data_IF_096548588743
#
_entry.id   IF_096548588743
#
_cell.length_a   1.000
_cell.length_b   1.000
_cell.length_c   1.000
_cell.angle_alpha   90.00
_cell.angle_beta   90.00
_cell.angle_gamma   90.00
#
_symmetry.space_group_name_H-M   'P 1'
#
loop_
_entity.id
_entity.type
_entity.pdbx_description
1 polymer ?
#
# COMPACT_ATOMS: atom_id res chain seq x y z
N UNK A 1 0.12 4.14 15.66
CA UNK A 1 -0.76 3.64 14.79
C UNK A 1 0.53 2.76 14.13
N UNK A 2 -0.01 1.18 14.01
CA UNK A 2 1.14 0.74 12.96
C UNK A 2 0.42 0.52 11.51
N UNK A 3 1.47 0.94 10.99
CA UNK A 3 1.52 1.03 9.67
C UNK A 3 1.59 0.13 8.56
N UNK A 4 1.02 -0.20 7.47
CA UNK A 4 1.45 -1.34 6.27
C UNK A 4 2.47 -2.49 6.46
N UNK A 5 3.80 -1.71 6.11
CA UNK A 5 4.74 -2.45 6.05
C UNK A 5 5.29 -3.21 7.41
N UNK A 6 4.51 -2.44 8.69
CA UNK A 6 5.20 -2.46 10.17
C UNK A 6 4.14 -3.75 11.28
N UNK A 7 3.06 -3.72 10.80
CA UNK A 7 1.98 -4.29 11.11
C UNK A 7 2.23 -5.83 10.84
N UNK A 8 2.24 -6.61 11.63
CA UNK A 8 2.61 -8.12 11.56
C UNK A 8 2.26 -8.64 12.80
N UNK A 9 1.14 -7.96 13.43
CA UNK A 9 0.22 -9.11 14.80
C UNK A 9 -0.39 -9.85 13.77
N UNK A 10 -1.11 -11.31 14.15
CA UNK A 10 -2.27 -12.26 13.92
C UNK A 10 -3.44 -11.62 13.18
N UNK A 11 -3.70 -10.53 14.19
CA UNK A 11 -4.90 -9.73 13.38
C UNK A 11 -4.33 -8.63 13.36
N UNK A 12 -3.19 -8.48 12.64
CA UNK A 12 -3.12 -6.98 12.10
C UNK A 12 -3.46 -6.41 10.62
N UNK A 13 -3.05 -5.62 9.98
CA UNK A 13 -3.55 -4.90 8.65
C UNK A 13 -3.12 -6.17 7.62
N UNK A 14 -1.75 -6.20 7.97
CA UNK A 14 -1.68 -7.79 7.01
C UNK A 14 -2.32 -9.08 6.51
N UNK A 15 -2.05 -9.36 7.90
CA UNK A 15 -2.73 -10.72 7.96
C UNK A 15 -4.87 -10.51 7.37
N UNK A 16 -4.99 -9.54 7.75
CA UNK A 16 -6.38 -8.81 7.26
C UNK A 16 -6.53 -8.65 5.85
N UNK A 17 -5.32 -8.09 5.39
CA UNK A 17 -5.36 -8.21 3.81
C UNK A 17 -5.37 -9.64 3.08
N UNK A 18 -4.60 -10.42 3.93
CA UNK A 18 -3.91 -12.05 3.21
C UNK A 18 -5.28 -12.37 3.52
N UNK A 19 -5.91 -12.71 4.25
CA UNK A 19 -7.12 -13.38 5.01
C UNK A 19 -8.38 -13.00 4.04
N UNK A 20 -8.33 -11.52 3.67
CA UNK A 20 -9.37 -11.38 2.67
C UNK A 20 -10.72 -10.69 3.55
N UNK A 21 -10.41 -10.69 5.43
CA UNK A 21 -10.79 -9.84 6.07
C UNK A 21 -11.29 -8.45 6.13
N UNK A 22 -10.11 -7.88 5.47
CA UNK A 22 -9.90 -6.24 4.94
C UNK A 22 -10.44 -6.69 3.59
N UNK A 23 -11.50 -6.01 2.92
CA UNK A 23 -12.04 -6.13 1.79
C UNK A 23 -11.77 -4.93 0.50
N UNK A 24 -11.14 -5.30 -0.07
CA UNK A 24 -10.27 -4.31 -1.07
C UNK A 24 -11.53 -3.35 -1.63
N UNK A 25 -12.43 -3.33 -2.01
CA UNK A 25 -13.66 -3.14 -1.99
C UNK A 25 -14.29 -1.93 -1.38
N UNK A 26 -13.84 -1.87 -0.14
CA UNK A 26 -14.54 -0.67 1.03
C UNK A 26 -12.81 0.11 1.18
N UNK A 27 -12.11 -0.29 0.66
CA UNK A 27 -10.59 0.94 0.35
C UNK A 27 -10.73 1.76 0.17
N UNK A 28 -10.12 3.22 0.31
CA UNK A 28 -9.24 3.73 0.09
C UNK A 28 -8.05 3.94 0.70
N UNK A 29 -7.00 4.38 -0.19
CA UNK A 29 -5.25 4.58 -0.17
C UNK A 29 -4.74 5.79 -0.28
N UNK A 30 -4.43 6.61 0.93
CA UNK A 30 -2.91 7.25 1.24
C UNK A 30 -2.24 7.47 1.52
N UNK A 31 -1.06 8.19 1.46
CA UNK A 31 0.09 7.91 1.73
C UNK A 31 0.50 8.55 3.35
N UNK A 32 -0.08 9.55 3.85
CA UNK A 32 -0.12 10.35 4.78
C UNK A 32 1.07 11.53 5.05
N UNK A 33 1.23 11.61 3.89
CA UNK A 33 2.99 12.16 3.87
C UNK A 33 2.66 13.66 4.48
N UNK A 34 3.95 13.88 5.29
CA UNK A 34 5.14 13.74 5.24
C UNK A 34 5.45 12.12 5.82
N UNK A 35 4.56 11.51 6.91
CA UNK A 35 4.95 10.72 7.49
C UNK A 35 4.49 9.05 6.72
N UNK A 36 4.17 8.40 7.56
CA UNK A 36 4.43 6.60 7.40
C UNK A 36 4.25 6.66 6.17
N UNK A 37 6.11 6.29 6.00
CA UNK A 37 6.61 5.87 4.62
C UNK A 37 6.81 4.80 4.09
N UNK A 38 6.69 4.01 3.23
CA UNK A 38 6.45 2.70 3.18
C UNK A 38 7.94 1.74 2.56
N UNK A 39 8.54 1.47 3.98
CA UNK A 39 9.65 0.68 3.49
C UNK A 39 9.63 -1.01 2.19
N UNK A 40 9.15 -0.68 1.24
CA UNK A 40 9.28 -1.35 0.12
C UNK A 40 10.49 -2.15 -0.06
N UNK A 41 11.79 -2.20 1.19
CA UNK A 41 12.96 -2.84 0.48
C UNK A 41 13.66 -3.18 2.03
N UNK A 42 12.64 -2.99 2.89
CA UNK A 42 12.62 -3.91 4.90
C UNK A 42 13.04 -5.29 4.31
N UNK A 43 14.40 -5.46 4.82
CA UNK A 43 14.76 -7.34 4.92
C UNK A 43 13.85 -7.57 5.78
N UNK A 44 12.80 -6.77 6.66
CA UNK A 44 11.64 -7.33 7.28
C UNK A 44 10.36 -7.75 6.36
N UNK A 45 10.23 -7.23 5.49
CA UNK A 45 9.35 -7.76 4.19
C UNK A 45 9.37 -9.28 3.90
N UNK A 46 8.64 -10.23 3.86
CA UNK A 46 8.51 -11.29 2.93
C UNK A 46 8.92 -10.87 2.15
N UNK A 47 9.49 -11.92 1.12
CA UNK A 47 10.31 -11.76 -0.05
C UNK A 47 9.29 -11.89 -1.17
N UNK A 48 8.38 -12.26 -0.93
CA UNK A 48 7.35 -12.92 -1.77
C UNK A 48 6.46 -11.71 -2.21
N UNK A 49 6.31 -10.86 -1.09
CA UNK A 49 5.99 -9.46 -1.54
C UNK A 49 6.81 -8.37 -1.31
N UNK A 50 7.93 -8.12 -1.37
CA UNK A 50 9.24 -7.38 -2.15
C UNK A 50 9.27 -7.70 -3.32
N UNK A 51 9.43 -8.81 -3.82
CA UNK A 51 9.62 -9.18 -5.33
C UNK A 51 8.41 -8.45 -5.80
N UNK A 52 7.22 -8.34 -5.41
CA UNK A 52 6.32 -8.04 -6.52
C UNK A 52 6.04 -6.55 -6.70
N UNK A 53 7.18 -5.77 -5.98
CA UNK A 53 6.94 -4.25 -6.07
C UNK A 53 7.62 -4.10 -7.46
N UNK A 54 7.32 -3.78 -8.10
CA UNK A 54 7.63 -2.81 -9.59
C UNK A 54 8.67 -1.86 -9.98
N UNK A 55 9.52 -1.83 -11.06
CA UNK A 55 10.95 -0.94 -11.64
C UNK A 55 10.19 0.33 -10.94
N UNK A 56 8.96 0.81 -11.93
CA UNK A 56 8.50 2.13 -12.04
C UNK A 56 7.87 2.65 -11.09
N UNK A 57 7.29 1.93 -9.79
CA UNK A 57 7.30 1.84 -8.25
C UNK A 57 8.36 2.23 -6.99
N UNK A 58 9.47 1.75 -7.77
CA UNK A 58 10.67 2.06 -6.99
C UNK A 58 10.89 3.09 -7.10
N UNK A 59 11.35 3.34 -8.91
CA UNK A 59 11.55 4.68 -9.49
C UNK A 59 10.62 5.92 -8.57
N UNK A 60 9.94 5.75 -8.61
CA UNK A 60 8.86 6.92 -8.21
C UNK A 60 8.75 7.46 -6.48
N UNK A 61 9.40 6.25 -5.66
CA UNK A 61 9.59 5.84 -4.26
C UNK A 61 10.96 6.48 -4.18
N UNK A 62 12.00 6.71 -4.93
CA UNK A 62 13.63 7.54 -4.59
C UNK A 62 13.03 8.88 -4.13
N UNK A 63 12.13 9.57 -4.53
CA UNK A 63 11.49 10.88 -4.42
C UNK A 63 11.36 11.04 -2.62
N UNK A 64 10.85 9.65 -2.15
CA UNK A 64 10.33 9.66 -0.35
C UNK A 64 11.32 9.16 0.40
N UNK A 65 11.13 9.11 1.36
CA UNK A 65 12.21 9.19 2.22
C UNK A 65 12.17 8.72 3.82
N UNK A 66 12.42 8.14 4.63
CA UNK A 66 12.55 7.69 5.84
C UNK A 66 12.06 8.67 6.82
N UNK A 67 12.48 10.08 6.57
CA UNK A 67 12.14 11.26 7.50
C UNK A 67 11.24 11.90 7.03
N UNK A 68 10.87 12.01 5.14
CA UNK A 68 9.75 12.72 5.18
C UNK A 68 9.28 11.98 3.66
N UNK A 69 8.36 11.22 3.97
CA UNK A 69 7.06 10.43 2.96
C UNK A 69 6.76 11.75 1.73
N UNK A 70 6.32 11.36 0.99
CA UNK A 70 5.58 12.08 -0.56
C UNK A 70 4.48 11.41 -0.84
N UNK A 71 3.69 12.08 -1.64
CA UNK A 71 2.45 12.04 -2.27
C UNK A 71 2.81 10.79 -3.10
N UNK A 72 4.28 10.90 -3.87
CA UNK A 72 4.09 10.04 -5.08
C UNK A 72 4.36 8.20 -4.19
N UNK A 73 4.52 8.39 -3.03
CA UNK A 73 4.68 6.64 -2.49
C UNK A 73 3.33 5.78 -2.26
N UNK A 74 2.23 6.81 -3.02
CA UNK A 74 1.13 6.03 -2.98
C UNK A 74 1.02 4.71 -3.68
N UNK A 75 2.07 5.01 -5.14
CA UNK A 75 2.01 3.66 -5.97
C UNK A 75 2.48 2.67 -5.19
N UNK A 76 3.41 2.70 -4.12
CA UNK A 76 4.27 1.50 -3.16
C UNK A 76 3.07 1.27 -1.91
N UNK A 77 2.74 2.03 -1.76
CA UNK A 77 1.09 1.44 -1.00
C UNK A 77 0.45 0.90 -1.54
N UNK A 78 -0.57 1.06 -2.63
CA UNK A 78 -1.17 0.31 -3.75
C UNK A 78 -0.35 -1.08 -3.97
N UNK A 79 0.74 -1.30 -4.57
CA UNK A 79 1.45 -2.63 -4.68
C UNK A 79 1.66 -3.28 -3.56
N UNK A 80 2.40 -2.45 -2.50
CA UNK A 80 2.35 -3.49 -0.64
C UNK A 80 0.60 -4.07 -0.86
N UNK A 81 -0.07 -3.65 -0.69
CA UNK A 81 -1.62 -3.60 -0.41
C UNK A 81 -1.96 -5.21 -1.54
N UNK A 82 -1.54 -4.88 -2.70
CA UNK A 82 -2.32 -5.93 -3.65
C UNK A 82 -0.85 -7.07 -3.84
N UNK A 83 0.11 -6.89 -3.03
CA UNK A 83 1.14 -7.65 -2.73
C UNK A 83 0.65 -9.07 -1.65
N UNK A 84 0.00 -8.26 -0.70
CA UNK A 84 -0.64 -8.85 0.85
C UNK A 84 -1.51 -9.61 0.53
N UNK A 85 -2.58 -9.13 -0.56
CA UNK A 85 -3.83 -9.35 -0.60
C UNK A 85 -3.86 -10.62 -1.94
N UNK A 86 -2.92 -10.72 -2.63
CA UNK A 86 -2.99 -11.81 -3.63
C UNK A 86 -3.44 -11.16 -5.13
N UNK A 87 -3.35 -9.81 -5.29
CA UNK A 87 -4.52 -9.47 -6.46
C UNK A 87 -3.49 -8.07 -7.04
N UNK A 88 -3.97 -7.96 -8.41
CA UNK A 88 -3.68 -7.25 -9.13
C UNK A 88 -3.36 -5.65 -8.96
N UNK A 89 -2.27 -4.79 -9.11
CA UNK A 89 -2.17 -3.78 -8.54
C UNK A 89 -2.82 -3.10 -9.43
N UNK A 90 -3.16 -2.99 -10.92
CA UNK A 90 -4.35 -2.57 -11.62
C UNK A 90 -5.78 -2.64 -11.15
N UNK A 91 -5.91 -3.66 -10.57
CA UNK A 91 -7.67 -3.82 -10.37
C UNK A 91 -7.57 -3.58 -8.81
N UNK A 92 -6.60 -3.13 -7.79
CA UNK A 92 -6.80 -2.58 -6.86
C UNK A 92 -6.85 -0.99 -6.52
N UNK A 93 -5.86 -0.81 -7.51
CA UNK A 93 -5.70 0.69 -7.97
C UNK A 93 -6.92 1.22 -8.32
N UNK A 94 -7.19 0.38 -9.19
CA UNK A 94 -8.88 1.24 -9.85
C UNK A 94 -10.12 0.95 -8.88
N UNK A 95 -10.37 -0.02 -8.24
CA UNK A 95 -11.16 -0.58 -7.17
C UNK A 95 -10.95 1.18 -6.12
N UNK A 96 -9.80 1.00 -5.63
CA UNK A 96 -9.61 2.01 -4.56
C UNK A 96 -9.54 3.42 -5.00
N UNK A 97 -9.75 3.50 -6.52
CA UNK A 97 -9.46 5.19 -6.85
C UNK A 97 -11.07 5.11 -7.27
N UNK A 98 -12.14 4.27 -7.43
CA UNK A 98 -13.02 4.86 -7.89
C UNK A 98 -13.81 4.82 -6.42
N UNK A 99 -13.56 4.39 -5.31
CA UNK A 99 -14.14 4.16 -3.73
C UNK A 99 -13.50 5.32 -3.61
N UNK A 100 -12.48 6.10 -3.54
CA UNK A 100 -12.33 7.93 -3.41
C UNK A 100 -12.80 8.78 -3.87
N UNK A 101 -13.40 8.07 -5.79
CA UNK A 101 -14.16 8.95 -6.09
C UNK A 101 -15.61 9.59 -5.86
N UNK A 102 -16.09 8.37 -5.29
CA UNK A 102 -17.29 8.23 -4.64
C UNK A 102 -17.62 9.11 -3.57
N UNK A 103 -16.69 8.27 -2.73
CA UNK A 103 -16.35 9.15 -1.01
C UNK A 103 -16.08 10.67 -0.67
N UNK A 104 -15.12 11.28 -1.55
CA UNK A 104 -14.86 12.45 -2.07
C UNK A 104 -15.41 13.50 -2.61
N UNK A 105 -17.00 12.53 -3.72
CA UNK A 105 -17.71 13.39 -4.82
C UNK A 105 -16.51 14.02 -5.65
N UNK A 106 -15.36 13.51 -6.11
CA UNK A 106 -14.67 13.34 -7.03
C UNK A 106 -14.79 13.18 -8.39
N UNK A 107 -16.23 13.59 -8.44
CA UNK A 107 -17.32 13.01 -10.03
C UNK A 107 -18.04 14.13 -10.67
#
# INVERSE_FOLDING_TARGET
MRFLWKDKSQNGVQAGLRSGDIPIEKLVIETDAPYMYPKINDKKLPSEVRNKITEPTKELHKSASFTRNEPCALAAVCELIAAFAGRDPKEVSRITTENAKKIYGLA
#
